data_IF_070886052894
#
_entry.id   IF_070886052894
#
_cell.length_a   1.000
_cell.length_b   1.000
_cell.length_c   1.000
_cell.angle_alpha   90.00
_cell.angle_beta   90.00
_cell.angle_gamma   90.00
#
_symmetry.space_group_name_H-M   'P 1'
#
loop_
_entity.id
_entity.type
_entity.pdbx_description
1 polymer ?
#
# COMPACT_ATOMS: atom_id res chain seq x y z
N UNK A 1 15.60 -24.58 44.43
CA UNK A 1 15.26 -23.34 43.98
C UNK A 1 16.44 -22.89 45.06
N UNK A 2 17.35 -22.03 43.90
CA UNK A 2 18.42 -21.11 44.37
C UNK A 2 18.17 -19.96 45.62
N UNK A 3 18.39 -19.79 46.17
CA UNK A 3 18.20 -18.28 47.09
C UNK A 3 18.00 -17.14 46.58
N UNK A 4 17.19 -16.61 46.51
CA UNK A 4 16.75 -14.84 45.87
C UNK A 4 18.30 -14.30 46.41
N UNK A 5 18.38 -13.51 45.78
CA UNK A 5 19.84 -12.66 46.74
C UNK A 5 18.95 -11.30 47.00
N UNK A 6 19.65 -11.21 48.15
CA UNK A 6 18.76 -9.93 49.36
C UNK A 6 19.44 -8.84 48.80
N UNK A 7 18.55 -8.18 47.99
CA UNK A 7 18.27 -6.81 47.38
C UNK A 7 19.51 -5.44 48.14
N UNK A 8 20.39 -5.24 48.37
CA UNK A 8 20.97 -4.28 49.18
C UNK A 8 20.43 -2.84 49.02
N UNK A 9 20.25 -2.07 50.31
CA UNK A 9 19.38 -1.15 50.56
C UNK A 9 19.83 -0.31 49.88
N UNK A 10 19.14 0.08 48.93
CA UNK A 10 19.09 1.57 48.59
C UNK A 10 20.45 2.66 48.18
N UNK A 11 21.18 2.03 47.67
CA UNK A 11 22.43 2.52 47.01
C UNK A 11 21.70 3.87 45.52
N UNK A 12 22.43 4.91 44.99
CA UNK A 12 21.65 5.68 43.96
C UNK A 12 21.21 4.49 42.88
N UNK A 13 20.30 5.12 41.99
CA UNK A 13 19.79 4.39 41.00
C UNK A 13 20.87 3.36 40.28
N UNK A 14 22.07 4.22 40.06
CA UNK A 14 22.96 4.09 38.97
C UNK A 14 24.25 3.18 39.77
N UNK A 15 24.00 2.87 40.93
CA UNK A 15 25.10 1.84 41.51
C UNK A 15 24.39 0.38 41.30
N UNK A 16 22.91 0.21 41.55
CA UNK A 16 22.01 -0.57 41.75
C UNK A 16 22.19 -1.10 40.62
N UNK A 17 22.01 -0.41 39.20
CA UNK A 17 22.16 -0.89 38.04
C UNK A 17 22.94 -1.60 37.26
N UNK A 18 23.76 -0.88 37.87
CA UNK A 18 25.50 -1.30 37.49
C UNK A 18 25.51 -2.89 38.01
N UNK A 19 25.56 -2.99 39.15
CA UNK A 19 25.63 -3.91 40.09
C UNK A 19 24.60 -5.55 39.67
N UNK A 20 23.15 -4.54 39.10
CA UNK A 20 22.35 -5.85 38.60
C UNK A 20 23.27 -6.40 37.24
N UNK A 21 23.49 -5.65 36.24
CA UNK A 21 23.93 -5.95 35.01
C UNK A 21 25.26 -6.94 35.30
N UNK A 22 26.61 -6.36 36.10
CA UNK A 22 27.31 -7.09 36.57
C UNK A 22 26.76 -8.53 36.81
N UNK A 23 26.04 -8.60 38.02
CA UNK A 23 25.48 -10.16 38.77
C UNK A 23 24.79 -11.30 37.38
N UNK A 24 24.27 -10.48 36.41
CA UNK A 24 23.90 -11.03 35.34
C UNK A 24 24.82 -11.90 34.36
N UNK A 25 25.75 -10.47 34.00
CA UNK A 25 27.25 -11.50 32.85
C UNK A 25 27.69 -12.57 34.09
N UNK A 26 27.93 -12.16 35.46
CA UNK A 26 28.99 -13.52 35.88
C UNK A 26 27.95 -14.58 36.07
N UNK A 27 26.88 -14.73 35.73
CA UNK A 27 26.10 -15.44 35.73
C UNK A 27 25.70 -16.24 34.97
N UNK A 28 26.76 -16.23 33.54
CA UNK A 28 26.10 -16.88 32.23
C UNK A 28 25.36 -16.69 31.46
N UNK A 29 24.63 -15.62 31.50
CA UNK A 29 23.52 -14.82 30.18
C UNK A 29 23.98 -13.90 29.49
N UNK A 30 23.07 -13.64 28.53
CA UNK A 30 23.36 -12.70 27.70
C UNK A 30 24.49 -11.42 27.99
N UNK A 31 25.89 -11.47 27.72
CA UNK A 31 26.45 -10.37 27.97
C UNK A 31 26.09 -9.04 27.58
N UNK A 32 25.93 -8.28 28.94
CA UNK A 32 25.67 -6.67 28.49
C UNK A 32 26.85 -5.53 28.72
N UNK A 33 27.36 -5.39 27.45
CA UNK A 33 28.51 -4.64 27.19
C UNK A 33 28.52 -3.01 27.63
N UNK A 34 29.79 -2.79 28.28
CA UNK A 34 29.75 -1.26 28.86
C UNK A 34 29.42 -0.43 27.98
N UNK A 35 29.47 1.22 27.73
CA UNK A 35 29.30 1.37 29.52
C UNK A 35 27.39 0.98 29.63
N UNK A 36 27.27 0.72 31.18
CA UNK A 36 25.99 0.77 31.70
C UNK A 36 24.92 2.15 32.16
N UNK A 37 24.45 2.50 31.29
CA UNK A 37 23.68 3.56 32.06
C UNK A 37 22.24 2.95 31.78
N UNK A 38 21.28 3.43 32.70
CA UNK A 38 19.80 3.40 33.00
C UNK A 38 18.97 4.05 31.81
N UNK A 39 20.18 5.66 31.63
CA UNK A 39 19.75 5.67 30.24
C UNK A 39 18.82 5.53 29.22
N UNK A 40 20.54 4.78 28.96
CA UNK A 40 20.22 3.49 27.34
C UNK A 40 18.98 3.10 27.34
N UNK A 41 18.38 2.35 28.51
CA UNK A 41 17.45 1.36 28.62
C UNK A 41 16.36 2.21 28.67
N UNK A 42 16.25 3.52 29.23
CA UNK A 42 14.73 4.84 28.56
C UNK A 42 14.49 4.52 27.12
N UNK A 43 16.15 5.51 26.65
CA UNK A 43 15.97 5.49 25.37
C UNK A 43 15.85 4.40 24.31
N UNK A 44 16.03 3.34 24.29
CA UNK A 44 15.37 2.14 23.71
C UNK A 44 14.27 1.69 23.55
N UNK A 45 13.92 1.55 25.39
CA UNK A 45 12.14 1.58 25.82
C UNK A 45 11.21 2.70 25.21
N UNK A 46 11.25 3.71 25.10
CA UNK A 46 10.68 5.06 24.04
C UNK A 46 10.76 5.42 23.16
N UNK A 47 12.03 4.46 22.20
CA UNK A 47 12.38 4.31 20.73
C UNK A 47 11.28 3.16 20.17
N UNK A 48 11.25 2.03 21.24
CA UNK A 48 10.49 1.19 20.72
C UNK A 48 8.83 1.39 20.93
N UNK A 49 8.99 2.39 21.61
CA UNK A 49 7.21 2.63 22.28
C UNK A 49 6.51 3.28 20.85
N UNK A 50 7.60 4.66 20.29
CA UNK A 50 7.57 4.67 19.53
C UNK A 50 7.06 4.33 17.87
N UNK A 51 8.10 3.25 17.73
CA UNK A 51 7.68 1.98 16.96
C UNK A 51 6.95 1.32 16.66
N UNK A 52 6.35 0.66 17.76
CA UNK A 52 4.99 -0.17 18.05
C UNK A 52 3.92 0.27 18.21
N UNK A 53 3.56 1.95 18.51
CA UNK A 53 2.35 2.54 18.95
C UNK A 53 2.14 3.38 17.39
N UNK A 54 2.76 3.54 16.32
CA UNK A 54 2.79 4.17 15.23
C UNK A 54 2.13 5.32 15.53
N UNK A 55 2.75 5.99 16.85
CA UNK A 55 1.84 7.50 17.01
C UNK A 55 2.95 8.19 16.33
N UNK A 56 2.47 9.62 16.16
CA UNK A 56 3.00 10.78 16.31
C UNK A 56 4.45 10.97 17.28
N UNK A 57 5.35 12.09 16.94
CA UNK A 57 6.56 12.20 18.03
C UNK A 57 5.43 12.60 18.59
N UNK A 58 4.69 13.45 18.39
CA UNK A 58 4.28 14.56 20.00
C UNK A 58 3.27 14.11 20.97
N UNK A 59 2.70 12.40 20.13
CA UNK A 59 2.23 11.42 21.30
C UNK A 59 2.68 11.25 22.27
N UNK A 60 4.19 10.65 21.86
CA UNK A 60 5.06 10.10 22.95
C UNK A 60 6.27 11.03 23.62
N UNK A 61 6.05 12.66 22.91
CA UNK A 61 6.83 13.91 23.94
C UNK A 61 5.80 13.80 24.88
N UNK A 62 4.58 14.04 24.78
CA UNK A 62 3.38 14.65 25.60
C UNK A 62 3.71 14.54 27.59
N UNK A 63 4.57 12.94 27.81
CA UNK A 63 4.29 12.96 29.05
C UNK A 63 5.83 13.03 30.08
N UNK A 64 6.52 13.71 29.31
CA UNK A 64 7.94 13.88 30.11
C UNK A 64 8.86 14.62 30.20
N UNK A 65 8.92 15.03 28.33
CA UNK A 65 9.55 15.81 27.45
C UNK A 65 8.95 16.95 26.77
N UNK A 66 9.77 18.12 26.48
CA UNK A 66 9.28 18.90 25.32
C UNK A 66 9.43 17.99 23.96
N UNK A 67 9.13 18.60 22.64
CA UNK A 67 9.16 18.07 21.47
C UNK A 67 10.75 18.23 20.76
N UNK A 68 11.28 19.49 21.34
CA UNK A 68 12.42 19.85 21.15
C UNK A 68 13.45 18.72 21.77
N UNK A 69 13.46 18.18 23.03
CA UNK A 69 14.22 17.07 23.72
C UNK A 69 13.90 16.03 23.14
N UNK A 70 12.90 15.75 22.50
CA UNK A 70 12.47 14.55 22.16
C UNK A 70 13.39 14.58 20.71
N UNK A 71 13.36 15.24 20.04
CA UNK A 71 13.94 15.14 18.21
C UNK A 71 15.24 15.51 18.91
N UNK A 72 15.77 16.30 19.66
CA UNK A 72 16.71 15.91 19.44
C UNK A 72 17.95 14.75 20.23
N UNK A 73 17.47 14.33 20.98
CA UNK A 73 17.77 12.79 21.94
C UNK A 73 17.49 11.61 21.40
N UNK A 74 16.35 11.64 21.10
CA UNK A 74 15.86 10.09 20.39
C UNK A 74 15.30 10.01 19.34
N UNK A 75 15.14 11.03 18.64
CA UNK A 75 15.36 10.95 16.65
C UNK A 75 15.97 10.65 16.25
N UNK A 76 17.44 10.56 16.68
CA UNK A 76 18.34 10.82 15.65
C UNK A 76 19.34 9.79 16.16
N UNK A 77 18.54 8.49 16.80
CA UNK A 77 18.94 7.43 17.14
C UNK A 77 19.15 6.43 15.80
N UNK A 78 20.16 5.82 16.19
CA UNK A 78 20.66 4.84 14.96
C UNK A 78 19.55 3.53 14.97
N UNK A 79 19.11 3.46 16.35
CA UNK A 79 18.15 2.44 16.83
C UNK A 79 16.36 3.18 15.84
N UNK A 80 16.17 4.42 15.88
CA UNK A 80 15.28 4.91 15.85
C UNK A 80 15.20 5.33 13.80
N UNK A 81 16.31 5.16 13.50
CA UNK A 81 16.00 4.89 12.11
C UNK A 81 16.36 4.28 11.51
N UNK A 82 16.35 2.94 11.69
CA UNK A 82 15.96 1.13 11.71
C UNK A 82 14.71 0.57 12.11
N UNK A 83 14.02 1.22 13.10
CA UNK A 83 12.60 1.09 13.32
C UNK A 83 11.89 1.73 12.31
N UNK A 84 11.79 2.97 12.44
CA UNK A 84 11.30 3.91 11.81
C UNK A 84 11.51 3.18 9.65
N UNK A 85 12.68 2.76 9.30
CA UNK A 85 12.81 2.01 8.25
C UNK A 85 12.04 0.76 7.92
N UNK A 86 12.19 0.11 9.19
CA UNK A 86 11.08 -1.12 9.01
C UNK A 86 9.81 -0.91 9.13
N UNK A 87 9.36 -0.17 9.67
CA UNK A 87 7.89 0.03 9.70
C UNK A 87 7.27 1.10 8.24
N UNK A 88 8.44 1.61 7.78
CA UNK A 88 8.35 2.72 6.37
C UNK A 88 8.09 1.07 5.09
N UNK A 89 8.85 -0.12 5.59
CA UNK A 89 8.89 -0.77 4.74
C UNK A 89 7.98 -1.63 4.99
N UNK A 90 7.29 -2.15 6.01
CA UNK A 90 6.11 -2.87 6.12
C UNK A 90 5.01 -2.15 5.39
N UNK A 91 4.84 -0.85 5.58
CA UNK A 91 4.10 -0.12 5.12
C UNK A 91 3.74 -0.22 3.54
N UNK A 92 4.74 0.27 3.20
CA UNK A 92 5.35 -0.27 1.52
C UNK A 92 5.09 -2.14 0.84
N UNK A 93 5.25 -2.64 1.50
CA UNK A 93 4.93 -4.17 1.63
C UNK A 93 3.40 -4.25 1.33
N UNK A 94 2.65 -3.81 2.33
CA UNK A 94 0.99 -4.03 2.14
C UNK A 94 0.83 -3.10 0.92
N UNK A 95 1.25 -1.75 0.83
CA UNK A 95 0.56 -1.44 -0.34
C UNK A 95 1.07 -2.21 -1.88
N UNK A 96 2.45 -2.38 -1.54
CA UNK A 96 2.70 -3.25 -3.12
C UNK A 96 1.91 -4.87 -2.90
N UNK A 97 1.76 -5.06 -1.45
CA UNK A 97 0.96 -6.94 -1.86
C UNK A 97 -0.96 -6.43 -2.39
N UNK A 98 -0.88 -5.24 -1.74
CA UNK A 98 -2.45 -4.69 -1.97
C UNK A 98 -2.27 -4.40 -3.97
N UNK A 99 -1.21 -3.92 -4.06
CA UNK A 99 -1.63 -3.43 -6.13
C UNK A 99 -0.84 -4.35 -6.76
N UNK A 100 -0.26 -5.61 -6.00
CA UNK A 100 -0.08 -6.80 -6.68
C UNK A 100 -1.15 -7.97 -6.82
N UNK A 101 -2.22 -7.51 -6.30
CA UNK A 101 -3.33 -8.40 -6.62
C UNK A 101 -4.39 -7.55 -7.74
N UNK A 102 -3.62 -6.50 -8.26
CA UNK A 102 -4.32 -5.91 -9.39
C UNK A 102 -5.80 -6.38 -10.27
N UNK A 103 -6.15 -5.37 -11.07
CA UNK A 103 -7.84 -5.85 -11.99
C UNK A 103 -7.45 -7.49 -12.35
N UNK A 104 -8.66 -7.66 -12.03
CA UNK A 104 -9.27 -9.69 -12.28
C UNK A 104 -9.44 -9.14 -14.01
N UNK A 105 -8.54 -9.79 -15.01
CA UNK A 105 -8.90 -10.05 -16.46
C UNK A 105 -10.00 -11.10 -16.45
N UNK A 106 -11.05 -11.34 -17.34
CA UNK A 106 -11.28 -12.57 -17.75
C UNK A 106 -11.60 -12.38 -19.55
N UNK A 107 -10.84 -13.36 -20.25
CA UNK A 107 -11.07 -13.37 -21.50
C UNK A 107 -12.32 -13.77 -22.08
N UNK A 108 -12.32 -14.06 -22.95
CA UNK A 108 -14.26 -14.14 -23.33
C UNK A 108 -14.71 -15.10 -23.06
N UNK A 109 -14.06 -16.26 -22.84
CA UNK A 109 -13.87 -17.47 -22.38
C UNK A 109 -14.51 -17.76 -20.98
N UNK A 110 -13.99 -16.92 -20.36
CA UNK A 110 -14.24 -17.13 -19.01
C UNK A 110 -15.44 -15.76 -18.85
N UNK A 111 -15.67 -15.11 -19.43
CA UNK A 111 -16.30 -13.88 -19.05
C UNK A 111 -17.92 -14.62 -20.22
N UNK A 112 -17.97 -15.61 -20.98
CA UNK A 112 -18.99 -16.12 -21.17
C UNK A 112 -19.45 -17.01 -20.13
N UNK A 113 -19.00 -18.01 -19.52
CA UNK A 113 -18.43 -19.24 -18.54
C UNK A 113 -19.36 -18.30 -17.38
N UNK A 114 -19.42 -16.68 -17.21
CA UNK A 114 -19.78 -16.42 -15.78
C UNK A 114 -21.35 -16.44 -15.89
N UNK A 115 -21.73 -17.06 -16.59
CA UNK A 115 -23.65 -17.50 -16.29
C UNK A 115 -23.55 -18.30 -15.61
N UNK A 116 -22.70 -19.38 -14.82
CA UNK A 116 -23.44 -19.95 -13.85
C UNK A 116 -22.59 -18.98 -12.04
N UNK A 117 -23.67 -19.90 -11.41
CA UNK A 117 -23.25 -19.05 -9.79
C UNK A 117 -21.58 -19.76 -9.41
N UNK A 118 -21.65 -21.03 -10.19
CA UNK A 118 -20.18 -21.82 -9.71
C UNK A 118 -18.87 -21.00 -9.97
N UNK A 119 -19.26 -20.57 -11.79
CA UNK A 119 -18.12 -19.87 -12.39
C UNK A 119 -17.78 -18.30 -11.96
N UNK A 120 -19.15 -17.85 -11.27
CA UNK A 120 -19.13 -16.73 -10.52
C UNK A 120 -18.42 -16.65 -9.43
N UNK A 121 -18.55 -17.37 -8.29
CA UNK A 121 -17.56 -17.86 -7.32
C UNK A 121 -16.42 -18.44 -7.74
N UNK A 122 -15.97 -19.13 -8.64
CA UNK A 122 -14.78 -19.16 -8.99
C UNK A 122 -13.87 -18.08 -8.99
N UNK A 123 -14.51 -16.61 -9.97
CA UNK A 123 -13.72 -15.63 -9.89
C UNK A 123 -14.14 -14.80 -9.06
N UNK A 124 -14.32 -15.31 -7.80
CA UNK A 124 -14.69 -14.24 -6.60
C UNK A 124 -15.98 -13.22 -7.07
N UNK A 125 -16.38 -13.99 -7.28
CA UNK A 125 -17.83 -12.45 -7.69
C UNK A 125 -19.00 -13.39 -7.25
N UNK A 126 -19.96 -12.57 -7.14
CA UNK A 126 -21.28 -13.08 -6.36
C UNK A 126 -21.95 -13.09 -7.98
N UNK A 127 -23.47 -13.74 -8.09
CA UNK A 127 -24.04 -13.43 -9.20
C UNK A 127 -24.96 -12.24 -9.45
N UNK A 128 -25.18 -11.88 -8.34
CA UNK A 128 -26.06 -10.38 -8.55
C UNK A 128 -24.56 -9.19 -8.97
N UNK A 129 -23.38 -9.42 -8.35
CA UNK A 129 -22.34 -8.35 -9.10
C UNK A 129 -22.48 -8.77 -10.70
N UNK A 130 -22.05 -10.16 -10.46
CA UNK A 130 -22.25 -10.25 -12.55
C UNK A 130 -23.15 -9.68 -13.38
N UNK A 131 -24.89 -10.04 -13.05
CA UNK A 131 -25.84 -9.01 -13.11
C UNK A 131 -25.79 -7.60 -13.58
N UNK A 132 -24.86 -7.22 -11.87
CA UNK A 132 -25.15 -5.75 -11.88
C UNK A 132 -23.99 -4.95 -13.18
N UNK A 133 -22.79 -6.06 -12.99
CA UNK A 133 -21.87 -5.44 -14.43
C UNK A 133 -22.42 -5.71 -15.89
N UNK A 134 -22.89 -6.73 -16.01
CA UNK A 134 -23.58 -6.57 -17.35
C UNK A 134 -24.67 -5.75 -17.75
N UNK A 135 -25.80 -5.11 -16.70
CA UNK A 135 -26.81 -3.87 -16.20
C UNK A 135 -25.70 -2.45 -16.81
N UNK A 136 -24.46 -2.66 -16.32
CA UNK A 136 -23.54 -1.30 -16.42
C UNK A 136 -23.62 -0.40 -14.93
N UNK A 137 -24.05 -1.23 -14.44
CA UNK A 137 -24.49 -0.71 -12.93
C UNK A 137 -23.19 -0.19 -12.22
N UNK A 138 -22.16 -1.04 -12.83
CA UNK A 138 -20.88 -0.95 -11.78
C UNK A 138 -19.91 -1.25 -12.86
N UNK A 139 -20.33 -0.28 -14.03
CA UNK A 139 -19.48 0.19 -14.97
C UNK A 139 -18.69 1.55 -14.24
N UNK A 140 -17.37 2.01 -14.15
CA UNK A 140 -16.66 2.86 -13.26
C UNK A 140 -15.57 3.43 -14.55
N UNK A 141 -16.36 3.55 -15.82
CA UNK A 141 -15.70 3.82 -17.06
C UNK A 141 -14.46 3.50 -17.41
N UNK A 142 -13.79 2.54 -17.28
CA UNK A 142 -12.28 1.91 -17.35
C UNK A 142 -12.71 0.27 -17.22
N UNK A 143 -12.86 0.15 -15.97
CA UNK A 143 -13.11 -1.30 -15.45
C UNK A 143 -14.53 -1.23 -14.99
N UNK A 144 -14.71 -2.41 -14.92
CA UNK A 144 -16.16 -2.47 -14.20
C UNK A 144 -15.63 -3.02 -12.54
N UNK A 145 -16.31 -2.85 -11.22
CA UNK A 145 -15.95 -2.79 -9.75
C UNK A 145 -16.71 -3.91 -9.41
N UNK A 146 -16.25 -4.47 -8.13
CA UNK A 146 -17.00 -5.53 -7.62
C UNK A 146 -17.42 -4.66 -6.46
N UNK A 147 -16.48 -4.02 -5.80
CA UNK A 147 -17.74 -3.01 -4.63
C UNK A 147 -17.19 -2.09 -4.82
N UNK A 148 -17.78 -0.94 -4.92
CA UNK A 148 -17.50 0.51 -5.28
C UNK A 148 -17.57 0.92 -3.78
N UNK A 149 -18.02 0.67 -2.31
CA UNK A 149 -18.17 0.98 -0.93
C UNK A 149 -16.93 0.32 -0.24
N UNK A 150 -16.08 -0.54 -0.57
CA UNK A 150 -14.90 -1.25 -0.28
C UNK A 150 -13.76 -1.23 -1.32
N UNK A 151 -13.05 0.03 -1.72
CA UNK A 151 -12.12 0.26 -2.28
C UNK A 151 -10.93 0.45 -1.47
N UNK A 152 -10.04 -0.08 -1.91
CA UNK A 152 -8.64 -0.07 -1.17
C UNK A 152 -8.22 1.16 -1.13
N UNK A 153 -8.84 2.40 -1.71
CA UNK A 153 -8.26 3.88 -1.87
C UNK A 153 -9.25 4.60 -1.21
N UNK A 154 -10.10 4.55 -0.30
CA UNK A 154 -11.43 5.04 0.26
C UNK A 154 -11.52 4.30 1.62
N UNK A 155 -12.39 5.14 2.48
CA UNK A 155 -12.59 4.56 3.51
C UNK A 155 -13.65 3.80 3.55
N UNK A 156 -13.35 2.89 4.46
CA UNK A 156 -14.24 1.22 3.92
C UNK A 156 -16.32 2.32 4.49
N UNK A 157 -17.08 1.84 3.37
CA UNK A 157 -18.41 2.37 3.42
C UNK A 157 -18.79 3.83 3.18
N UNK A 158 -17.72 4.34 2.19
CA UNK A 158 -17.99 5.13 1.22
C UNK A 158 -17.37 4.64 0.00
N UNK A 159 -18.47 5.72 -0.48
CA UNK A 159 -18.48 5.65 -2.70
C UNK A 159 -16.74 5.60 -2.74
N UNK A 160 -16.78 5.05 -3.96
CA UNK A 160 -15.32 5.06 -4.15
C UNK A 160 -15.10 6.57 -4.83
N UNK A 161 -14.02 7.23 -5.11
CA UNK A 161 -14.31 8.49 -5.62
C UNK A 161 -12.67 8.61 -6.43
N UNK A 162 -12.06 7.88 -6.61
CA UNK A 162 -11.14 7.99 -7.13
C UNK A 162 -11.21 6.88 -8.56
N UNK A 163 -11.96 6.52 -9.07
CA UNK A 163 -12.37 6.08 -9.99
C UNK A 163 -12.85 7.41 -11.28
N UNK A 164 -12.08 6.60 -12.37
CA UNK A 164 -11.63 5.52 -13.00
C UNK A 164 -10.20 5.64 -12.89
N UNK A 165 -9.16 6.91 -12.58
CA UNK A 165 -7.80 7.10 -11.99
C UNK A 165 -7.33 5.77 -11.68
N UNK A 166 -7.57 4.93 -10.42
CA UNK A 166 -6.64 4.20 -9.81
C UNK A 166 -7.23 2.82 -9.96
N UNK A 167 -8.83 2.75 -11.31
CA UNK A 167 -9.19 1.28 -11.43
C UNK A 167 -8.22 0.37 -11.13
N UNK A 168 -7.18 0.95 -12.40
CA UNK A 168 -5.93 -0.11 -12.90
C UNK A 168 -4.89 -0.64 -11.73
N UNK A 169 -4.88 0.08 -10.97
CA UNK A 169 -4.22 -0.34 -9.16
C UNK A 169 -4.96 -0.95 -8.21
N UNK A 170 -6.19 -1.30 -8.57
CA UNK A 170 -7.47 -1.62 -8.10
C UNK A 170 -7.73 -3.14 -7.67
N UNK A 171 -7.48 -4.12 -6.73
CA UNK A 171 -8.08 -5.22 -6.79
C UNK A 171 -9.48 -5.63 -6.83
N UNK A 172 -10.67 -4.81 -6.48
CA UNK A 172 -12.21 -4.55 -6.92
C UNK A 172 -12.33 -4.34 -8.33
N UNK A 173 -11.54 -4.54 -9.26
CA UNK A 173 -11.41 -4.06 -10.46
C UNK A 173 -11.48 -5.27 -11.15
N UNK A 174 -12.66 -5.53 -12.24
CA UNK A 174 -12.92 -6.38 -12.97
C UNK A 174 -12.76 -5.76 -14.53
N UNK A 175 -12.26 -6.86 -15.51
CA UNK A 175 -12.05 -6.11 -17.07
C UNK A 175 -13.07 -7.45 -17.56
N UNK A 176 -13.34 -6.89 -18.33
CA UNK A 176 -14.00 -8.02 -19.65
C UNK A 176 -13.27 -7.34 -21.08
N UNK A 177 -13.85 -8.63 -21.79
CA UNK A 177 -13.15 -7.58 -23.53
C UNK A 177 -13.26 -6.64 -23.86
N UNK A 178 -14.83 -6.35 -23.85
CA UNK A 178 -15.61 -4.82 -23.79
C UNK A 178 -14.81 -3.43 -23.19
N UNK A 179 -14.67 -3.65 -22.71
CA UNK A 179 -13.53 -2.67 -21.90
C UNK A 179 -11.93 -2.39 -22.74
N UNK A 180 -11.51 -3.18 -23.10
CA UNK A 180 -9.95 -3.43 -23.64
C UNK A 180 -9.72 -2.10 -24.61
N UNK A 181 -11.26 -1.75 -25.57
CA UNK A 181 -10.76 -0.87 -26.05
C UNK A 181 -10.63 0.67 -25.73
N UNK A 182 -10.97 0.97 -24.28
CA UNK A 182 -10.77 1.79 -24.04
C UNK A 182 -9.61 1.78 -22.86
N UNK A 183 -9.22 0.87 -22.88
CA UNK A 183 -7.87 0.50 -21.92
C UNK A 183 -6.62 0.85 -22.86
N UNK A 184 -6.39 0.46 -24.36
CA UNK A 184 -5.94 1.11 -25.38
C UNK A 184 -6.02 2.31 -25.58
N UNK A 185 -7.07 3.25 -25.61
CA UNK A 185 -7.58 4.81 -25.54
C UNK A 185 -6.25 5.25 -24.53
N UNK A 186 -6.72 4.40 -23.05
CA UNK A 186 -5.49 5.22 -22.08
C UNK A 186 -4.45 4.96 -22.27
N UNK A 187 -3.75 3.90 -22.81
CA UNK A 187 -2.41 3.46 -22.86
C UNK A 187 -1.71 4.72 -23.95
N UNK A 188 -2.49 4.97 -24.90
CA UNK A 188 -2.40 6.58 -25.75
C UNK A 188 -1.88 7.34 -25.33
N UNK A 189 -3.11 7.64 -24.23
CA UNK A 189 -3.18 8.99 -23.86
C UNK A 189 -1.94 8.52 -22.60
N UNK A 190 -1.87 8.19 -21.87
CA UNK A 190 -0.22 7.93 -21.29
C UNK A 190 0.99 8.02 -22.08
N UNK A 191 1.14 7.60 -23.06
CA UNK A 191 2.27 7.40 -24.03
C UNK A 191 2.25 9.32 -24.34
N UNK A 192 1.28 9.72 -24.86
CA UNK A 192 1.11 11.39 -25.38
C UNK A 192 1.79 11.97 -23.76
N UNK A 193 1.54 11.57 -22.65
CA UNK A 193 1.57 12.09 -21.32
C UNK A 193 2.98 12.43 -20.99
N UNK A 194 3.78 11.10 -21.45
CA UNK A 194 5.18 10.85 -21.45
C UNK A 194 6.13 11.85 -22.42
N UNK A 195 5.33 12.28 -23.12
CA UNK A 195 5.95 13.38 -24.19
C UNK A 195 6.13 14.79 -23.62
N UNK A 196 4.87 14.84 -22.67
CA UNK A 196 4.63 16.10 -22.26
C UNK A 196 4.99 16.25 -21.19
N UNK A 197 5.07 15.63 -19.82
CA UNK A 197 5.82 15.75 -18.31
C UNK A 197 7.26 15.36 -18.55
N UNK A 198 7.82 16.36 -17.13
CA UNK A 198 9.03 15.69 -17.15
C UNK A 198 9.16 14.34 -16.43
N UNK A 199 9.88 13.50 -17.06
CA UNK A 199 10.17 12.24 -16.43
C UNK A 199 10.07 11.51 -15.25
N UNK A 200 10.48 12.54 -14.10
CA UNK A 200 9.75 11.68 -12.92
C UNK A 200 8.84 12.12 -12.29
N UNK A 201 7.74 13.38 -12.89
CA UNK A 201 6.15 13.75 -12.55
C UNK A 201 5.86 12.78 -13.52
N UNK A 202 5.93 11.90 -14.83
CA UNK A 202 5.40 11.27 -15.28
C UNK A 202 5.57 9.81 -14.80
N UNK A 203 6.67 9.37 -14.33
CA UNK A 203 6.79 8.03 -13.08
C UNK A 203 5.97 8.14 -11.91
N UNK A 204 6.15 9.26 -11.77
CA UNK A 204 4.93 9.43 -10.27
C UNK A 204 3.31 8.92 -10.38
N UNK A 205 3.09 10.06 -11.01
CA UNK A 205 1.51 9.69 -12.17
C UNK A 205 1.53 8.08 -12.72
N UNK A 206 1.79 8.14 -13.96
CA UNK A 206 1.79 7.03 -14.43
C UNK A 206 1.87 5.81 -14.65
N UNK A 207 3.54 5.92 -14.23
CA UNK A 207 3.85 4.77 -14.29
C UNK A 207 3.50 3.39 -13.60
N UNK A 208 2.88 3.54 -12.60
CA UNK A 208 2.09 2.21 -12.11
C UNK A 208 0.99 1.58 -13.13
N UNK A 209 0.58 2.87 -13.55
CA UNK A 209 -0.54 2.46 -14.60
C UNK A 209 -0.26 2.02 -15.94
N UNK A 210 1.23 2.64 -16.35
CA UNK A 210 1.50 1.99 -17.68
C UNK A 210 1.90 0.67 -17.15
N UNK A 211 2.57 0.25 -16.58
CA UNK A 211 2.97 -1.22 -15.65
C UNK A 211 1.68 -2.13 -15.69
N UNK A 212 0.61 -1.73 -14.99
CA UNK A 212 -0.38 -3.04 -14.83
C UNK A 212 -1.31 -2.82 -16.41
N UNK A 213 -1.25 -1.67 -17.36
CA UNK A 213 -1.65 -1.99 -18.15
C UNK A 213 -0.69 -2.94 -19.32
N UNK A 214 0.68 -2.65 -18.89
CA UNK A 214 1.30 -3.79 -20.04
C UNK A 214 1.60 -5.09 -19.47
N UNK A 215 1.37 -5.37 -18.30
CA UNK A 215 0.69 -6.65 -17.78
C UNK A 215 -0.55 -6.88 -17.88
N UNK A 216 -1.56 -6.26 -18.29
CA UNK A 216 -2.58 -6.69 -18.78
C UNK A 216 -2.56 -7.04 -20.39
N UNK A 217 -1.68 -6.28 -21.03
CA UNK A 217 -1.82 -6.43 -22.31
C UNK A 217 -1.47 -7.87 -22.41
N UNK A 218 -0.06 -8.18 -21.76
CA UNK A 218 0.78 -9.12 -21.98
C UNK A 218 -0.49 -10.42 -21.90
N UNK A 219 -1.02 -10.27 -20.39
CA UNK A 219 -2.49 -11.53 -20.34
C UNK A 219 -3.60 -11.76 -21.58
N UNK A 220 -3.91 -10.50 -22.12
CA UNK A 220 -4.93 -10.48 -23.16
C UNK A 220 -5.00 -10.98 -24.73
N UNK A 221 -3.47 -10.71 -24.37
CA UNK A 221 -2.89 -11.42 -25.93
C UNK A 221 -3.19 -10.76 -27.11
N UNK A 222 -2.70 -10.84 -28.37
CA UNK A 222 -2.47 -9.89 -29.26
C UNK A 222 -3.21 -9.82 -29.99
N UNK A 223 -4.37 -11.06 -30.52
CA UNK A 223 -5.69 -10.62 -30.85
C UNK A 223 -6.36 -10.14 -30.43
N UNK A 224 -6.88 -10.47 -29.46
CA UNK A 224 -7.93 -9.71 -28.54
C UNK A 224 -7.35 -8.02 -28.57
N UNK A 225 -6.42 -7.95 -28.66
CA UNK A 225 -5.69 -6.39 -28.16
C UNK A 225 -5.83 -5.72 -29.92
N UNK A 226 -5.99 -6.62 -30.74
CA UNK A 226 -5.63 -5.91 -32.19
C UNK A 226 -7.13 -5.89 -32.48
N UNK A 227 -7.97 -6.45 -31.92
CA UNK A 227 -9.55 -5.85 -32.34
C UNK A 227 -9.81 -4.91 -31.15
N UNK A 228 -9.38 -4.80 -30.37
CA UNK A 228 -9.75 -3.37 -29.29
C UNK A 228 -9.12 -2.52 -30.25
N UNK A 229 -7.91 -2.50 -30.78
CA UNK A 229 -7.29 -1.28 -31.37
C UNK A 229 -7.96 -1.04 -32.53
N UNK A 230 -8.74 -1.78 -33.16
CA UNK A 230 -9.76 -1.41 -34.31
C UNK A 230 -10.76 -1.28 -34.23
N UNK A 231 -11.46 -1.44 -33.18
CA UNK A 231 -12.63 -0.92 -32.19
C UNK A 231 -12.64 0.39 -31.46
N UNK A 232 -11.41 0.55 -31.20
CA UNK A 232 -11.28 2.27 -30.61
C UNK A 232 -10.72 2.89 -31.97
N UNK A 233 -10.22 2.30 -33.03
CA UNK A 233 -10.24 3.31 -33.97
C UNK A 233 -11.42 3.07 -34.69
N UNK A 234 -12.17 3.01 -35.09
CA UNK A 234 -13.73 2.95 -35.52
C UNK A 234 -14.85 3.76 -34.63
N UNK A 235 -13.94 4.16 -33.60
CA UNK A 235 -14.96 5.29 -32.78
C UNK A 235 -16.19 4.31 -32.18
N UNK A 236 -15.97 3.12 -31.73
CA UNK A 236 -16.99 2.18 -30.87
C UNK A 236 -16.48 2.58 -29.44
N UNK A 237 -15.54 3.09 -29.30
CA UNK A 237 -15.34 3.19 -27.46
C UNK A 237 -14.86 4.92 -27.43
N UNK A 238 -15.07 5.25 -26.11
CA UNK A 238 -15.00 6.55 -26.06
C UNK A 238 -14.14 6.34 -24.37
N UNK A 239 -13.62 7.11 -24.14
CA UNK A 239 -12.46 7.60 -23.21
C UNK A 239 -13.01 8.66 -22.74
N UNK A 240 -13.68 9.02 -21.38
CA UNK A 240 -13.74 10.30 -20.79
C UNK A 240 -13.25 10.10 -19.28
N UNK A 241 -11.86 10.86 -19.31
CA UNK A 241 -11.21 11.04 -18.28
C UNK A 241 -11.19 12.48 -17.47
N UNK A 242 -11.83 11.84 -16.21
CA UNK A 242 -11.64 13.37 -14.85
C UNK A 242 -10.50 14.32 -15.27
N UNK A 243 -11.01 15.64 -15.19
CA UNK A 243 -10.43 16.78 -15.88
C UNK A 243 -8.65 16.30 -14.70
N UNK A 244 -8.88 15.97 -13.93
CA UNK A 244 -7.06 15.98 -13.34
C UNK A 244 -6.44 14.95 -13.95
N UNK A 245 -6.82 14.25 -15.07
CA UNK A 245 -6.46 13.49 -15.56
C UNK A 245 -6.30 13.77 -17.03
N UNK A 246 -6.40 14.53 -17.14
CA UNK A 246 -6.34 15.16 -18.83
C UNK A 246 -5.24 16.72 -19.06
N UNK A 247 -4.45 16.08 -20.19
CA UNK A 247 -3.02 16.80 -20.25
C UNK A 247 -3.23 18.43 -19.98
N UNK A 248 -4.17 18.97 -20.35
CA UNK A 248 -4.32 20.00 -20.57
C UNK A 248 -4.43 21.12 -18.88
N UNK A 249 -4.35 20.40 -17.87
CA UNK A 249 -3.85 21.23 -16.77
C UNK A 249 -3.12 20.91 -16.15
N UNK A 250 -2.02 20.12 -16.90
CA UNK A 250 -0.68 19.84 -16.16
C UNK A 250 0.08 20.90 -16.68
N UNK A 251 -0.19 21.88 -17.22
CA UNK A 251 0.80 23.13 -17.34
C UNK A 251 0.70 24.11 -16.58
#
# INVERSE_FOLDING_TARGET
MPPIPRVPSFGTPRTTFSWWIRTRNDGGGLAISAPHDIRRLRKTMKTAAVAALGGTLADLAGDDHSIEVFRGHYAHGTTAHVLSSKAINRAQDRVFQRLARGPLYLDAAAADALTGPEQAQAAGLTAGQVTAMHGGELDMGLTHCRDPYHSQFTPAGQLCHVAPAMCMLCANAVIFPAQLPRLVMLAEHIEKMRAVLAPPHWAAVWGRQAAALEELFAEAGEDALRAARQAAGAGQASLDLPLGMRAEYDR
#
